data_IF_112923726773
#
_entry.id   IF_112923726773
#
_cell.length_a   1.000
_cell.length_b   1.000
_cell.length_c   1.000
_cell.angle_alpha   90.00
_cell.angle_beta   90.00
_cell.angle_gamma   90.00
#
_symmetry.space_group_name_H-M   'P 1'
#
loop_
_entity.id
_entity.type
_entity.pdbx_description
1 polymer ?
#
# COMPACT_ATOMS: atom_id res chain seq x y z
N UNK A 1 -0.56 2.37 20.94
CA UNK A 1 -0.72 1.11 20.14
C UNK A 1 0.70 1.24 19.25
N UNK A 2 0.73 2.31 18.67
CA UNK A 2 1.15 2.53 17.21
C UNK A 2 3.04 2.96 17.93
N UNK A 3 3.18 3.64 18.74
CA UNK A 3 4.18 4.23 18.81
C UNK A 3 5.86 2.93 19.44
N UNK A 4 4.48 2.25 19.78
CA UNK A 4 5.55 0.82 20.57
C UNK A 4 5.35 -0.42 19.86
N UNK A 5 4.63 -0.40 18.10
CA UNK A 5 4.78 -1.30 17.70
C UNK A 5 6.18 -1.59 16.94
N UNK A 6 6.77 -3.18 16.68
CA UNK A 6 7.77 -3.13 15.82
C UNK A 6 7.58 -3.23 14.20
N UNK A 7 6.39 -3.88 13.47
CA UNK A 7 5.42 -3.82 12.47
C UNK A 7 4.33 -2.74 12.36
N UNK A 8 4.32 -2.45 11.57
CA UNK A 8 2.46 -1.27 11.24
C UNK A 8 2.35 -1.85 9.81
N UNK A 9 0.96 -1.97 9.92
CA UNK A 9 0.55 -2.34 8.41
C UNK A 9 -0.41 -0.76 8.08
N UNK A 10 -0.68 -0.50 7.66
CA UNK A 10 -1.89 0.46 7.40
C UNK A 10 -2.36 0.51 5.48
N UNK A 11 -3.71 0.97 6.01
CA UNK A 11 -4.44 0.73 4.73
C UNK A 11 -4.07 1.79 3.62
N UNK A 12 -4.11 1.15 2.48
CA UNK A 12 -3.61 2.21 1.42
C UNK A 12 -5.36 3.73 1.17
N UNK A 13 -5.93 3.19 1.74
CA UNK A 13 -7.45 4.49 1.87
C UNK A 13 -6.84 5.24 2.38
N UNK A 14 -5.85 5.28 3.70
CA UNK A 14 -5.72 6.31 4.49
C UNK A 14 -4.99 7.66 3.74
N UNK A 15 -4.59 6.90 2.55
CA UNK A 15 -3.40 8.18 1.75
C UNK A 15 -5.17 9.57 1.11
N UNK A 16 -6.18 8.51 0.24
CA UNK A 16 -6.95 8.83 0.26
C UNK A 16 -7.95 10.26 1.02
N UNK A 17 -7.74 9.59 2.13
CA UNK A 17 -8.56 10.29 3.18
C UNK A 17 -7.72 10.79 4.43
N UNK A 18 -6.47 11.23 3.96
CA UNK A 18 -5.63 12.16 4.32
C UNK A 18 -5.22 12.15 5.85
N UNK A 19 -5.48 10.58 6.65
CA UNK A 19 -4.93 10.12 7.43
C UNK A 19 -3.18 9.41 7.20
N UNK A 20 -2.95 9.44 6.16
CA UNK A 20 -1.78 8.49 6.16
C UNK A 20 -0.76 9.42 7.03
N UNK A 21 -0.16 11.04 6.69
CA UNK A 21 0.64 11.55 7.35
C UNK A 21 1.01 11.19 8.95
N UNK A 22 -0.25 11.52 9.72
CA UNK A 22 -0.43 11.17 11.17
C UNK A 22 -0.25 9.81 11.18
N UNK A 23 -0.16 8.91 10.85
CA UNK A 23 -0.38 7.60 11.32
C UNK A 23 1.04 7.35 10.99
N UNK A 24 2.20 7.33 9.78
CA UNK A 24 3.40 7.82 10.03
C UNK A 24 4.14 7.87 10.60
N UNK A 25 3.86 8.66 11.16
CA UNK A 25 4.35 10.09 12.07
C UNK A 25 4.25 9.06 13.82
N UNK A 26 3.45 8.51 14.02
CA UNK A 26 3.17 7.69 15.00
C UNK A 26 3.60 6.43 15.35
N UNK A 27 4.31 5.78 13.78
CA UNK A 27 4.85 4.88 13.18
C UNK A 27 6.17 4.71 12.98
N UNK A 28 7.09 5.82 13.49
CA UNK A 28 8.48 6.32 12.84
C UNK A 28 9.11 5.21 13.91
N UNK A 29 8.82 4.49 14.57
CA UNK A 29 9.41 4.00 15.43
C UNK A 29 9.52 2.53 15.34
N UNK A 30 8.88 1.89 14.39
CA UNK A 30 8.35 0.76 13.50
C UNK A 30 9.57 0.27 12.65
N UNK A 31 10.08 -0.99 12.75
CA UNK A 31 10.73 -1.88 12.02
C UNK A 31 10.24 -1.57 10.44
N UNK A 32 9.46 -2.23 10.52
CA UNK A 32 8.80 -2.24 8.95
C UNK A 32 7.37 -1.65 8.74
N UNK A 33 7.05 -0.71 8.06
CA UNK A 33 5.95 -0.25 7.55
C UNK A 33 5.13 -0.58 6.32
N UNK A 34 4.30 -1.33 6.08
CA UNK A 34 3.64 -1.76 4.98
C UNK A 34 2.40 -0.86 5.18
N UNK A 35 2.08 -0.60 3.52
CA UNK A 35 0.64 0.61 3.35
C UNK A 35 0.20 -0.58 2.31
N UNK A 36 -1.13 -0.94 2.49
CA UNK A 36 -1.64 -2.14 2.10
C UNK A 36 -3.01 -1.59 1.60
N UNK A 37 -3.68 -2.77 0.15
CA UNK A 37 -4.62 -2.56 -0.28
C UNK A 37 -4.72 -2.18 -1.75
N UNK A 38 -5.80 -2.29 -2.35
CA UNK A 38 -5.93 -1.83 -4.00
C UNK A 38 -5.92 -0.41 -4.18
N UNK A 39 -5.92 0.73 -3.15
CA UNK A 39 -5.93 2.25 -3.38
C UNK A 39 -4.29 2.44 -2.65
N UNK A 40 -3.58 1.59 -2.59
CA UNK A 40 -2.12 2.01 -2.29
C UNK A 40 -1.17 2.17 -3.80
N UNK A 41 -0.55 3.96 -3.51
CA UNK A 41 0.26 3.83 -4.56
C UNK A 41 1.41 3.20 -4.62
N UNK A 42 1.86 2.49 -5.92
CA UNK A 42 3.08 2.27 -6.27
C UNK A 42 4.31 2.66 -6.70
N UNK A 43 4.01 3.81 -5.16
CA UNK A 43 5.19 4.77 -5.27
C UNK A 43 6.69 4.87 -4.18
N UNK A 44 7.47 3.79 -4.67
CA UNK A 44 8.51 3.41 -3.45
C UNK A 44 9.29 4.72 -3.18
N UNK A 45 9.99 5.31 -4.05
CA UNK A 45 10.63 6.65 -4.16
C UNK A 45 10.19 7.81 -3.25
N UNK A 46 8.93 7.73 -3.24
CA UNK A 46 7.72 8.82 -2.24
C UNK A 46 7.64 8.53 -1.39
N UNK A 47 7.57 7.14 -0.80
CA UNK A 47 6.70 6.21 0.47
C UNK A 47 8.10 6.28 1.40
N UNK A 48 9.31 5.86 1.00
CA UNK A 48 11.02 5.77 1.34
C UNK A 48 11.24 6.66 1.98
N UNK A 49 10.54 7.94 1.93
CA UNK A 49 10.97 9.30 2.17
C UNK A 49 10.39 9.19 3.70
N UNK A 50 9.33 8.68 3.97
CA UNK A 50 8.56 8.32 4.93
C UNK A 50 7.92 7.52 5.71
N UNK A 51 9.41 7.05 5.78
CA UNK A 51 9.88 5.80 6.47
C UNK A 51 9.11 4.24 6.01
N UNK A 52 8.20 4.42 5.00
CA UNK A 52 7.24 2.96 4.67
C UNK A 52 8.42 2.49 4.04
N UNK A 53 8.32 1.06 4.37
CA UNK A 53 9.18 -0.09 4.07
C UNK A 53 8.55 -1.01 2.63
N UNK A 54 7.61 -1.39 3.08
CA UNK A 54 6.75 -2.12 1.51
C UNK A 54 5.58 -1.49 1.60
N UNK A 55 5.15 -1.51 0.36
CA UNK A 55 3.61 -1.10 -0.49
C UNK A 55 3.08 -2.11 -1.27
N UNK A 56 2.35 -2.75 -0.99
CA UNK A 56 1.53 -4.23 -1.23
C UNK A 56 0.43 -3.20 -2.12
N UNK A 57 -0.14 -3.05 -3.28
CA UNK A 57 -0.66 -3.46 -4.25
C UNK A 57 -1.18 -3.94 -5.20
N UNK A 58 -2.05 -3.49 -6.23
CA UNK A 58 -2.07 -4.30 -6.99
C UNK A 58 -1.85 -3.51 -8.42
N UNK A 59 -1.69 -4.19 -9.61
CA UNK A 59 -1.57 -4.02 -10.98
C UNK A 59 -2.30 -4.46 -11.42
N UNK A 60 -3.29 -3.46 -12.33
CA UNK A 60 -4.49 -3.98 -13.47
C UNK A 60 -3.73 -4.77 -14.32
N UNK A 61 -4.38 -6.14 -14.86
CA UNK A 61 -3.36 -6.87 -16.15
C UNK A 61 -4.67 -7.14 -17.32
N UNK A 62 -5.87 -6.75 -16.87
CA UNK A 62 -6.89 -6.70 -17.62
C UNK A 62 -8.21 -5.40 -17.36
N UNK A 63 -7.48 -4.11 -17.86
CA UNK A 63 -8.62 -3.27 -18.01
C UNK A 63 -9.97 -3.15 -17.90
N UNK A 64 -10.12 -3.96 -19.10
CA UNK A 64 -11.54 -4.24 -19.49
C UNK A 64 -12.50 -4.78 -18.13
N UNK A 65 -11.94 -5.69 -18.22
CA UNK A 65 -13.08 -6.83 -16.53
C UNK A 65 -12.33 -5.60 -15.85
N UNK A 66 -11.18 -4.78 -15.22
CA UNK A 66 -11.30 -3.94 -13.99
C UNK A 66 -12.38 -2.74 -14.01
N UNK A 67 -12.46 -2.49 -15.22
CA UNK A 67 -14.08 -1.40 -15.65
C UNK A 67 -15.14 -1.76 -15.23
N UNK A 68 -15.46 -2.93 -16.26
CA UNK A 68 -16.26 -3.72 -15.72
C UNK A 68 -17.15 -4.42 -14.14
N UNK A 69 -16.14 -4.88 -13.36
CA UNK A 69 -16.25 -5.02 -11.75
C UNK A 69 -16.33 -3.97 -11.17
N UNK A 70 -15.41 -2.78 -11.73
CA UNK A 70 -16.08 -1.36 -11.15
C UNK A 70 -17.10 -0.94 -11.08
N UNK A 71 -17.46 -0.13 -12.38
CA UNK A 71 -18.90 -0.11 -13.02
C UNK A 71 -20.21 -0.94 -12.25
N UNK A 72 -20.10 -2.26 -11.97
CA UNK A 72 -20.98 -3.19 -10.64
C UNK A 72 -21.00 -2.47 -9.43
N UNK A 73 -20.23 -1.83 -9.05
CA UNK A 73 -20.02 -1.44 -7.43
C UNK A 73 -19.18 -2.91 -7.22
N UNK A 74 -18.24 -4.05 -7.76
CA UNK A 74 -17.93 -4.91 -7.50
C UNK A 74 -16.48 -4.18 -6.62
N UNK A 75 -16.19 -4.88 -5.36
CA UNK A 75 -15.36 -4.91 -4.34
C UNK A 75 -13.80 -5.69 -4.63
N UNK A 76 -12.89 -5.57 -3.98
CA UNK A 76 -11.99 -6.32 -3.97
C UNK A 76 -11.75 -7.61 -4.16
N UNK A 77 -12.60 -8.24 -3.82
CA UNK A 77 -12.92 -9.79 -3.95
C UNK A 77 -12.93 -10.28 -5.63
N UNK A 78 -13.82 -9.55 -6.44
CA UNK A 78 -14.35 -9.34 -7.64
C UNK A 78 -13.36 -8.78 -8.74
N UNK A 79 -11.96 -8.18 -8.09
CA UNK A 79 -10.84 -7.44 -9.02
C UNK A 79 -9.88 -8.97 -8.91
N UNK A 80 -9.85 -9.38 -8.15
CA UNK A 80 -8.72 -10.75 -8.40
C UNK A 80 -8.44 -11.20 -10.12
N UNK A 81 -9.76 -11.99 -10.42
CA UNK A 81 -9.42 -12.30 -11.89
C UNK A 81 -9.10 -10.97 -12.66
N UNK A 82 -8.46 -10.18 -12.76
CA UNK A 82 -8.18 -8.58 -13.54
C UNK A 82 -7.04 -7.83 -12.87
N UNK A 83 -6.54 -8.53 -11.93
CA UNK A 83 -5.25 -7.76 -11.29
C UNK A 83 -4.51 -8.60 -10.33
N UNK A 84 -3.42 -8.21 -10.35
CA UNK A 84 -2.32 -8.69 -10.02
C UNK A 84 -1.63 -8.30 -8.62
N UNK A 85 -1.34 -9.25 -7.73
CA UNK A 85 -0.70 -8.50 -6.18
C UNK A 85 0.36 -8.46 -6.16
N UNK A 86 0.88 -7.19 -6.36
CA UNK A 86 2.43 -6.80 -6.10
C UNK A 86 3.27 -6.60 -4.58
N UNK A 87 4.06 -6.41 -4.38
CA UNK A 87 5.07 -5.86 -3.10
C UNK A 87 6.21 -5.20 -3.65
N UNK A 88 6.28 -3.85 -3.65
CA UNK A 88 7.65 -3.06 -3.45
C UNK A 88 7.94 -3.03 -2.63
N UNK A 89 9.68 -3.11 -2.56
CA UNK A 89 10.12 -3.40 -1.20
C UNK A 89 10.68 -1.52 -1.73
N UNK A 90 10.56 -0.52 -0.39
CA UNK A 90 11.47 0.75 -0.34
C UNK A 90 12.36 0.77 -0.10
N UNK A 91 12.72 0.04 0.56
CA UNK A 91 14.24 -0.35 0.87
C UNK A 91 15.63 -0.24 -0.03
N UNK A 92 16.35 0.46 -0.68
CA UNK A 92 17.64 0.10 -0.98
C UNK A 92 17.98 -1.33 -0.40
N UNK A 93 18.24 -2.03 -1.04
CA UNK A 93 19.34 -3.29 -0.45
C UNK A 93 20.68 -2.50 -1.01
N UNK A 94 21.38 -2.18 0.73
CA UNK A 94 22.77 -1.77 0.80
C UNK A 94 23.49 -2.72 0.12
N UNK A 95 24.07 -3.05 -1.18
CA UNK A 95 25.20 -3.73 -1.47
C UNK A 95 26.20 -3.83 -0.50
N UNK A 96 26.22 -4.49 0.50
CA UNK A 96 27.69 -4.86 1.13
C UNK A 96 28.79 -4.77 -0.27
#
# INVERSE_FOLDING_TARGET
MLPKADVVIISGTTVVNKTVDHLLELSKGARDIALVGPTTPLAPDVFSKHGVTILSGIIVTNPVRALDVISRGGGTPSLKEAVEKVNLLCRKRSKS
#
